data_IF_228309298266
#
_entry.id   IF_228309298266
#
_cell.length_a   1.000
_cell.length_b   1.000
_cell.length_c   1.000
_cell.angle_alpha   90.00
_cell.angle_beta   90.00
_cell.angle_gamma   90.00
#
_symmetry.space_group_name_H-M   'P 1'
#
loop_
_entity.id
_entity.type
_entity.pdbx_description
1 polymer ?
#
# COMPACT_ATOMS: atom_id res chain seq x y z
N UNK A 1 -35.95 16.36 -24.89
CA UNK A 1 -36.06 15.24 -23.48
C UNK A 1 -35.19 14.76 -23.11
N UNK A 2 -34.09 14.93 -22.02
CA UNK A 2 -33.22 14.69 -21.72
C UNK A 2 -33.73 13.48 -20.65
N UNK A 3 -33.58 12.42 -20.34
CA UNK A 3 -34.42 11.47 -19.35
C UNK A 3 -33.02 11.63 -18.21
N UNK A 4 -33.38 12.46 -17.18
CA UNK A 4 -32.76 11.97 -16.18
C UNK A 4 -32.57 11.07 -15.57
N UNK A 5 -31.39 9.95 -15.94
CA UNK A 5 -31.50 8.43 -15.64
C UNK A 5 -30.87 9.11 -13.78
N UNK A 6 -31.71 8.75 -12.88
CA UNK A 6 -30.63 8.48 -11.44
C UNK A 6 -30.54 7.36 -11.09
N UNK A 7 -29.19 6.72 -10.64
CA UNK A 7 -28.15 6.06 -10.07
C UNK A 7 -29.05 5.56 -8.88
N UNK A 8 -29.65 4.85 -8.54
CA UNK A 8 -29.58 4.54 -7.34
C UNK A 8 -28.22 3.52 -6.50
N UNK A 9 -27.70 3.92 -5.75
CA UNK A 9 -26.66 3.13 -5.51
C UNK A 9 -26.15 3.29 -4.09
N UNK A 10 -27.11 2.54 -3.10
CA UNK A 10 -26.82 2.89 -1.54
C UNK A 10 -25.64 2.37 -0.79
N UNK A 11 -25.15 1.24 -1.84
CA UNK A 11 -23.70 0.61 -1.77
C UNK A 11 -22.35 1.16 -1.73
N UNK A 12 -22.42 2.25 -2.62
CA UNK A 12 -21.62 3.12 -3.37
C UNK A 12 -20.68 3.73 -2.04
N UNK A 13 -19.54 3.58 -1.87
CA UNK A 13 -18.41 4.03 -1.13
C UNK A 13 -18.54 3.44 0.34
N UNK A 14 -19.20 2.33 0.46
CA UNK A 14 -18.76 1.81 1.82
C UNK A 14 -17.69 0.57 1.49
N UNK A 15 -17.76 -0.42 2.54
CA UNK A 15 -16.54 -1.31 2.50
C UNK A 15 -15.75 -0.86 1.89
N UNK A 16 -14.70 0.28 1.68
CA UNK A 16 -14.13 0.81 1.56
C UNK A 16 -12.95 -0.33 2.27
N UNK A 17 -11.44 -0.89 1.51
CA UNK A 17 -10.46 -1.51 1.63
C UNK A 17 -9.23 -0.41 1.64
N UNK A 18 -8.64 0.60 2.66
CA UNK A 18 -7.49 1.13 2.82
C UNK A 18 -6.62 0.34 2.86
N UNK A 19 -5.57 0.19 2.24
CA UNK A 19 -4.18 -0.33 2.43
C UNK A 19 -3.32 0.59 3.40
N UNK A 20 -2.75 -0.07 4.41
CA UNK A 20 -1.93 0.59 5.19
C UNK A 20 -0.87 0.53 4.82
N UNK A 21 -0.42 1.78 5.05
CA UNK A 21 1.36 2.11 4.22
C UNK A 21 2.39 2.57 5.07
N UNK A 22 3.39 1.98 5.40
CA UNK A 22 4.72 2.33 6.10
C UNK A 22 6.00 2.92 5.38
N UNK A 23 6.35 3.59 5.90
CA UNK A 23 7.53 4.15 5.02
C UNK A 23 9.10 4.47 6.02
N UNK A 24 10.04 3.76 5.58
CA UNK A 24 10.84 4.14 6.27
C UNK A 24 12.28 4.63 5.60
N UNK A 25 12.62 5.52 6.15
CA UNK A 25 14.15 6.36 5.46
C UNK A 25 14.97 5.98 6.31
N UNK A 26 15.80 5.01 5.17
CA UNK A 26 17.50 4.34 5.66
C UNK A 26 18.19 5.39 5.62
N UNK A 27 19.02 6.03 6.42
CA UNK A 27 20.25 6.48 5.86
C UNK A 27 21.67 5.64 5.42
N UNK A 28 21.74 5.96 4.49
CA UNK A 28 23.45 5.10 3.55
C UNK A 28 24.00 5.21 4.47
N UNK A 29 25.24 4.38 4.96
CA UNK A 29 26.12 4.89 5.66
C UNK A 29 27.62 5.05 4.52
N UNK A 30 27.65 4.42 3.54
CA UNK A 30 28.15 5.94 2.60
C UNK A 30 27.74 6.61 1.73
N UNK A 31 27.25 7.44 2.06
CA UNK A 31 26.34 8.03 0.42
C UNK A 31 27.41 8.55 -0.46
N UNK A 32 28.63 8.53 -0.27
CA UNK A 32 29.85 9.11 -1.82
C UNK A 32 29.79 7.59 -3.00
N UNK A 33 29.28 6.79 -2.65
CA UNK A 33 28.90 5.73 -3.12
C UNK A 33 27.75 6.06 -4.65
N UNK A 34 26.81 7.10 -4.26
CA UNK A 34 25.88 7.37 -5.07
C UNK A 34 24.90 6.47 -5.32
N UNK A 35 24.41 5.87 -4.14
CA UNK A 35 23.27 4.34 -4.30
C UNK A 35 21.83 5.14 -4.46
N UNK A 36 21.65 6.27 -4.02
CA UNK A 36 20.57 7.18 -4.26
C UNK A 36 20.20 7.79 -5.20
N UNK A 37 18.94 8.27 -5.58
CA UNK A 37 18.57 9.30 -6.39
C UNK A 37 18.74 10.49 -5.64
N UNK A 38 19.29 11.13 -6.78
CA UNK A 38 20.09 12.61 -6.09
C UNK A 38 20.68 12.66 -5.68
N UNK A 39 21.44 11.70 -5.90
CA UNK A 39 23.09 11.72 -5.24
C UNK A 39 23.69 12.42 -7.14
N UNK A 40 24.98 12.14 -6.87
CA UNK A 40 26.02 12.55 -8.45
C UNK A 40 26.70 11.70 -9.05
N UNK A 41 25.48 10.27 -9.01
CA UNK A 41 25.85 9.49 -9.68
C UNK A 41 24.86 9.76 -11.13
N UNK A 42 25.70 9.54 -12.24
CA UNK A 42 25.18 10.08 -13.80
C UNK A 42 24.23 8.77 -14.33
N UNK A 43 24.80 7.67 -14.04
CA UNK A 43 23.05 6.82 -14.04
C UNK A 43 21.94 7.33 -13.91
N UNK A 44 21.68 7.88 -12.88
CA UNK A 44 20.14 8.57 -12.76
C UNK A 44 19.80 9.89 -13.32
N UNK A 45 20.86 9.93 -14.25
CA UNK A 45 20.51 11.10 -15.45
C UNK A 45 19.63 10.66 -16.79
N UNK A 46 20.04 9.08 -16.88
CA UNK A 46 19.79 8.23 -17.91
C UNK A 46 17.86 8.44 -17.89
N UNK A 47 17.53 8.50 -19.37
CA UNK A 47 15.87 8.59 -19.22
C UNK A 47 15.47 7.35 -18.81
N UNK A 48 15.46 5.82 -18.86
CA UNK A 48 15.04 5.00 -18.13
C UNK A 48 14.97 5.09 -16.79
N UNK A 49 15.71 6.13 -15.94
CA UNK A 49 15.19 6.15 -14.41
C UNK A 49 14.32 7.39 -14.04
N UNK A 50 13.62 7.91 -15.17
CA UNK A 50 12.36 8.68 -15.20
C UNK A 50 11.14 7.96 -15.41
N UNK A 51 11.02 6.45 -15.71
CA UNK A 51 9.99 6.08 -15.96
C UNK A 51 8.79 5.35 -15.44
N UNK A 52 9.46 5.30 -14.05
CA UNK A 52 8.80 5.23 -12.89
C UNK A 52 9.59 5.13 -11.70
N UNK A 53 8.66 4.49 -10.66
CA UNK A 53 9.47 4.46 -9.20
C UNK A 53 10.97 3.51 -9.48
N UNK A 54 11.39 3.92 -8.66
CA UNK A 54 12.95 3.28 -8.46
C UNK A 54 13.00 2.33 -7.53
N UNK A 55 12.45 1.32 -7.81
CA UNK A 55 12.10 0.26 -6.88
C UNK A 55 12.97 -1.16 -7.89
N UNK A 56 13.34 -1.77 -7.21
CA UNK A 56 14.40 -3.18 -7.80
C UNK A 56 13.96 -4.19 -7.24
N UNK A 57 13.32 -4.24 -5.95
CA UNK A 57 12.90 -5.83 -5.36
C UNK A 57 11.74 -5.44 -4.62
N UNK A 58 10.66 -6.71 -4.42
CA UNK A 58 9.85 -6.75 -3.55
C UNK A 58 9.33 -8.21 -2.76
N UNK A 59 9.17 -7.92 -1.71
CA UNK A 59 9.40 -9.03 -0.51
C UNK A 59 8.20 -9.41 -0.01
N UNK A 60 7.37 -10.18 -0.33
CA UNK A 60 6.39 -11.18 0.31
C UNK A 60 6.34 -11.83 1.62
N UNK A 61 6.04 -10.79 2.58
CA UNK A 61 5.57 -11.35 3.88
C UNK A 61 4.25 -12.53 3.93
N UNK A 62 4.76 -13.84 4.09
CA UNK A 62 3.45 -14.63 4.32
C UNK A 62 2.82 -14.31 5.38
N UNK A 63 1.42 -14.83 5.64
CA UNK A 63 0.60 -15.24 7.07
C UNK A 63 1.22 -16.56 7.47
N UNK A 64 1.73 -16.79 8.34
CA UNK A 64 1.76 -17.84 9.47
C UNK A 64 0.27 -19.10 9.51
N UNK A 65 0.82 -20.21 8.96
CA UNK A 65 -0.49 -20.62 8.77
C UNK A 65 -1.02 -21.18 10.06
N UNK A 66 -0.01 -21.13 10.77
CA UNK A 66 -0.39 -21.64 12.81
C UNK A 66 -1.16 -20.15 13.42
N UNK A 67 -0.57 -19.36 13.49
CA UNK A 67 -1.50 -18.14 13.78
C UNK A 67 -2.60 -17.77 13.04
N UNK A 68 -3.18 -17.96 11.80
CA UNK A 68 -3.98 -18.07 11.17
C UNK A 68 -5.11 -19.33 11.32
N UNK A 69 -5.04 -20.20 11.71
CA UNK A 69 -5.50 -21.53 12.21
C UNK A 69 -5.89 -21.19 13.96
N UNK A 70 -5.56 -20.57 15.13
CA UNK A 70 -5.70 -19.94 15.89
C UNK A 70 -6.45 -18.94 16.26
N UNK A 71 -6.32 -17.45 15.25
CA UNK A 71 -7.34 -16.97 15.11
C UNK A 71 -8.68 -17.03 14.52
N UNK A 72 -8.73 -18.57 13.59
CA UNK A 72 -10.00 -18.89 13.20
C UNK A 72 -10.64 -19.59 14.40
N UNK A 73 -9.87 -20.28 14.94
CA UNK A 73 -10.26 -21.06 16.21
C UNK A 73 -11.27 -20.50 17.23
N UNK A 74 -10.36 -19.11 17.29
CA UNK A 74 -11.03 -18.03 18.25
C UNK A 74 -12.61 -16.88 17.87
N UNK A 75 -12.14 -17.03 16.87
CA UNK A 75 -13.78 -16.43 15.69
C UNK A 75 -14.96 -17.24 15.65
N UNK A 76 -14.34 -18.56 15.02
CA UNK A 76 -15.41 -19.41 15.10
C UNK A 76 -15.47 -20.97 15.59
N UNK A 77 -14.67 -20.74 16.61
CA UNK A 77 -14.82 -22.29 17.17
C UNK A 77 -14.54 -23.10 17.41
N UNK A 78 -14.19 -23.29 15.76
CA UNK A 78 -13.61 -24.93 15.20
C UNK A 78 -12.67 -24.58 14.13
N UNK A 79 -11.57 -25.14 13.86
CA UNK A 79 -10.81 -24.78 12.25
C UNK A 79 -11.51 -26.39 11.71
N UNK A 80 -12.18 -25.77 10.41
CA UNK A 80 -12.40 -26.80 9.29
C UNK A 80 -11.12 -26.48 8.05
N UNK A 81 -10.51 -27.60 7.72
CA UNK A 81 -9.24 -27.68 6.84
C UNK A 81 -9.71 -27.26 5.75
N UNK A 82 -11.35 -26.94 5.61
CA UNK A 82 -11.62 -26.43 4.22
C UNK A 82 -11.74 -25.33 4.13
N UNK A 83 -11.23 -24.63 4.83
CA UNK A 83 -11.88 -23.31 5.40
C UNK A 83 -11.43 -21.92 4.34
N UNK A 84 -11.63 -21.41 4.02
CA UNK A 84 -11.62 -20.42 2.24
C UNK A 84 -10.03 -19.85 3.13
N UNK A 85 -9.69 -19.03 4.25
CA UNK A 85 -8.42 -18.56 4.58
C UNK A 85 -7.51 -19.27 4.48
N UNK A 86 -7.96 -20.52 4.46
CA UNK A 86 -6.25 -21.69 4.50
C UNK A 86 -6.18 -22.74 3.17
N UNK A 87 -6.95 -21.86 1.97
CA UNK A 87 -6.79 -22.85 0.99
C UNK A 87 -5.19 -22.28 0.24
N UNK A 88 -5.12 -21.27 0.49
CA UNK A 88 -3.49 -20.51 0.04
C UNK A 88 -2.88 -19.72 0.93
N UNK A 89 -1.54 -19.78 0.89
CA UNK A 89 -0.85 -18.83 1.56
C UNK A 89 -1.03 -17.17 0.92
N UNK A 90 -1.35 -16.56 2.15
CA UNK A 90 -1.55 -15.12 1.16
C UNK A 90 -0.56 -14.08 1.77
N UNK A 91 0.00 -13.24 0.65
CA UNK A 91 0.76 -12.50 1.59
C UNK A 91 0.64 -11.29 2.35
N UNK A 92 0.57 -10.70 3.69
CA UNK A 92 -0.05 -10.21 4.60
C UNK A 92 0.52 -8.34 4.14
N UNK A 93 1.83 -8.78 4.22
CA UNK A 93 2.58 -7.31 3.90
C UNK A 93 3.64 -7.57 2.81
N UNK A 94 3.69 -6.91 1.73
CA UNK A 94 4.24 -6.56 0.35
C UNK A 94 5.74 -5.35 0.84
N UNK A 95 6.82 -5.86 1.30
CA UNK A 95 7.68 -4.90 1.09
C UNK A 95 8.66 -4.57 -0.23
N UNK A 96 8.77 -3.18 -0.31
CA UNK A 96 9.85 -2.73 -1.40
C UNK A 96 10.81 -1.92 -0.88
N UNK A 97 11.83 -2.02 -1.76
CA UNK A 97 13.10 -1.00 -1.52
C UNK A 97 13.01 -0.78 -2.68
N UNK A 98 13.03 1.26 -2.01
CA UNK A 98 12.93 2.16 -3.50
C UNK A 98 14.71 2.87 -3.04
N UNK A 99 15.27 3.32 -4.12
CA UNK A 99 16.53 4.12 -4.02
C UNK A 99 16.00 5.77 -3.80
N UNK A 100 15.04 5.85 -3.76
CA UNK A 100 14.81 7.52 -3.57
C UNK A 100 14.14 7.53 -2.19
N UNK A 101 14.28 8.50 -1.13
CA UNK A 101 13.73 9.27 -0.26
C UNK A 101 11.71 9.39 -0.01
N UNK A 102 11.20 8.36 0.48
CA UNK A 102 10.09 8.64 0.45
C UNK A 102 9.33 10.16 1.01
N UNK A 103 8.28 10.80 1.07
CA UNK A 103 7.98 12.16 1.80
C UNK A 103 8.32 11.96 3.29
N UNK A 104 8.65 12.58 4.25
CA UNK A 104 9.37 13.98 4.26
C UNK A 104 10.56 14.17 3.16
N UNK A 105 10.55 15.39 2.05
CA UNK A 105 11.84 15.46 1.32
C UNK A 105 13.67 15.15 2.20
N UNK A 106 14.25 14.44 1.73
CA UNK A 106 15.53 14.59 1.99
C UNK A 106 16.66 14.48 0.81
N UNK A 107 16.95 15.44 1.21
CA UNK A 107 17.76 16.35 0.11
C UNK A 107 19.16 15.40 -0.29
N UNK A 108 19.74 15.25 -1.35
CA UNK A 108 21.05 14.66 -1.25
C UNK A 108 21.59 13.29 -1.65
N UNK A 109 20.31 12.68 -1.95
CA UNK A 109 20.89 11.01 -2.29
C UNK A 109 21.23 10.56 -0.87
N UNK A 110 20.94 11.05 0.10
CA UNK A 110 21.48 10.27 1.20
C UNK A 110 20.98 8.92 1.91
N UNK A 111 19.41 9.05 1.42
CA UNK A 111 18.51 7.70 2.17
C UNK A 111 18.36 7.23 0.64
N UNK A 112 17.74 5.77 1.60
CA UNK A 112 17.14 5.33 0.19
C UNK A 112 15.79 5.02 1.58
N UNK A 113 14.94 4.24 0.86
CA UNK A 113 13.13 3.97 1.23
C UNK A 113 12.42 2.33 1.63
N UNK A 114 12.28 1.98 2.28
CA UNK A 114 11.36 1.19 2.25
C UNK A 114 9.69 1.07 2.18
N UNK A 115 9.37 0.65 1.33
CA UNK A 115 7.87 1.12 1.37
C UNK A 115 6.87 -0.55 1.83
N UNK A 116 6.07 -0.05 3.14
CA UNK A 116 5.64 -1.54 2.85
C UNK A 116 4.31 -1.64 3.48
N UNK A 117 3.51 -2.42 2.21
CA UNK A 117 2.00 -2.17 2.19
C UNK A 117 0.84 -3.61 2.66
N UNK A 118 0.46 -3.38 4.20
CA UNK A 118 -0.55 -4.39 4.25
C UNK A 118 -1.57 -4.88 3.30
N UNK A 119 -1.47 -6.06 2.95
CA UNK A 119 -2.44 -6.34 1.72
C UNK A 119 -3.72 -7.38 1.72
N UNK A 120 -3.91 -7.30 2.98
CA UNK A 120 -5.12 -8.25 3.32
C UNK A 120 -5.82 -7.06 4.80
N UNK A 121 -6.03 -5.88 4.51
CA UNK A 121 -7.15 -5.20 5.79
C UNK A 121 -8.09 -5.87 5.97
N UNK A 122 -8.86 -5.96 6.95
CA UNK A 122 -9.76 -6.27 7.64
C UNK A 122 -10.68 -5.09 8.34
N UNK A 123 -10.20 -3.72 8.13
CA UNK A 123 -11.00 -2.77 8.59
C UNK A 123 -11.67 -2.40 7.58
N UNK A 124 -12.78 -1.93 7.76
CA UNK A 124 -13.63 -1.11 6.71
C UNK A 124 -13.97 0.46 7.00
N UNK A 125 -13.17 0.90 5.90
CA UNK A 125 -13.89 2.45 5.72
C UNK A 125 -14.92 2.69 4.78
N UNK A 126 -15.49 4.33 5.12
CA UNK A 126 -16.85 4.96 4.13
C UNK A 126 -16.32 5.89 4.15
N UNK A 127 -16.69 6.18 2.34
CA UNK A 127 -16.50 7.37 1.71
C UNK A 127 -17.67 7.96 1.53
N UNK A 128 -18.19 9.11 1.88
CA UNK A 128 -19.47 9.80 1.22
C UNK A 128 -19.08 11.18 0.56
N UNK A 129 -20.38 11.14 -0.62
CA UNK A 129 -19.87 12.45 -0.62
C UNK A 129 -21.30 13.20 -0.50
N UNK A 130 -20.65 14.98 -0.04
CA UNK A 130 -21.28 16.01 0.70
C UNK A 130 -22.31 16.72 0.16
N UNK A 131 -21.54 16.99 -1.75
CA UNK A 131 -22.61 18.01 -2.20
C UNK A 131 -22.51 16.92 -4.01
N UNK A 132 -23.55 17.54 -4.56
CA UNK A 132 -23.70 17.39 -6.42
C UNK A 132 -22.53 17.95 -6.78
N UNK A 133 -21.65 18.87 -6.59
CA UNK A 133 -20.68 19.94 -6.63
C UNK A 133 -19.43 19.09 -6.91
N UNK A 134 -18.76 18.58 -8.01
CA UNK A 134 -17.83 17.59 -7.73
C UNK A 134 -16.38 18.69 -7.58
N UNK A 135 -16.71 19.77 -7.49
CA UNK A 135 -15.43 20.41 -7.26
C UNK A 135 -15.14 20.57 -5.31
N UNK A 136 -15.96 19.88 -4.54
CA UNK A 136 -16.42 19.94 -3.11
C UNK A 136 -15.68 18.55 -3.06
N UNK A 137 -14.52 18.79 -1.60
CA UNK A 137 -14.46 17.28 -1.45
C UNK A 137 -15.40 16.71 -0.79
N UNK A 138 -15.11 14.53 -0.70
CA UNK A 138 -15.81 14.07 0.04
C UNK A 138 -15.55 14.06 0.90
N UNK A 139 -15.93 13.61 2.46
CA UNK A 139 -15.63 12.77 3.63
C UNK A 139 -15.12 11.37 3.59
N UNK A 140 -14.45 11.35 4.00
CA UNK A 140 -13.78 9.78 4.21
C UNK A 140 -13.50 9.37 5.67
N UNK A 141 -14.16 8.13 6.11
CA UNK A 141 -14.10 7.30 7.40
C UNK A 141 -12.81 5.72 7.20
N UNK A 142 -11.90 6.65 7.53
CA UNK A 142 -10.76 5.42 7.00
C UNK A 142 -11.42 4.11 7.75
#
# INVERSE_FOLDING_TARGET
MTSNVKLDAPEAGKNSNDHLHFRVNWKLQDHSKGYAIGSANPLFLEPQFGLGMPITSAASTPMQREGLEAAIAADERCVKSDHYLLKSTYAIIESNVLYAPLPPPVPGGTHISMFMMALKPTSRGTVSIMSKNPSRLSTTRP
#
